data_IF_518849409021
#
_entry.id   IF_518849409021
#
_cell.length_a   1.000
_cell.length_b   1.000
_cell.length_c   1.000
_cell.angle_alpha   90.00
_cell.angle_beta   90.00
_cell.angle_gamma   90.00
#
_symmetry.space_group_name_H-M   'P 1'
#
loop_
_entity.id
_entity.type
_entity.pdbx_description
1 polymer ?
#
# COMPACT_ATOMS: atom_id res chain seq x y z
N UNK A 1 -0.06 3.14 -2.49
CA UNK A 1 -1.24 3.66 -2.04
C UNK A 1 -1.84 4.80 -1.72
N UNK A 2 -3.59 4.99 -1.47
CA UNK A 2 -4.23 6.29 -0.66
C UNK A 2 -4.12 6.14 0.65
N UNK A 3 -3.99 6.63 1.51
CA UNK A 3 -4.55 6.31 3.17
C UNK A 3 -6.08 6.50 3.43
N UNK A 4 -6.43 5.86 4.43
CA UNK A 4 -7.88 6.57 4.91
C UNK A 4 -7.52 6.78 6.69
N UNK A 5 -8.04 8.01 7.01
CA UNK A 5 -8.35 8.66 7.94
C UNK A 5 -9.05 7.54 8.78
N UNK A 6 -8.46 7.86 10.42
CA UNK A 6 -9.46 6.79 11.23
C UNK A 6 -11.03 6.79 11.28
N UNK A 7 -11.38 8.03 10.70
CA UNK A 7 -12.95 7.62 10.21
C UNK A 7 -13.22 7.20 9.18
N UNK A 8 -12.17 6.07 8.06
CA UNK A 8 -12.40 5.89 7.07
C UNK A 8 -13.03 6.69 5.97
N UNK A 9 -12.07 7.94 6.04
CA UNK A 9 -12.15 8.99 4.87
C UNK A 9 -11.12 9.00 4.23
N UNK A 10 -11.50 8.22 2.89
CA UNK A 10 -10.05 8.64 1.80
C UNK A 10 -9.36 9.71 1.93
N UNK A 11 -8.13 9.89 2.29
CA UNK A 11 -7.20 10.83 2.21
C UNK A 11 -6.38 10.97 0.85
N UNK A 12 -7.10 11.65 -0.10
CA UNK A 12 -6.56 12.14 -1.68
C UNK A 12 -5.41 12.50 -1.17
N UNK A 13 -4.17 11.27 -1.16
CA UNK A 13 -2.92 11.79 -0.89
C UNK A 13 -2.19 10.47 -1.05
N UNK A 14 -1.85 10.24 -2.07
CA UNK A 14 -1.15 9.26 -2.52
C UNK A 14 0.65 9.07 -2.10
N UNK A 15 0.55 7.93 -1.61
CA UNK A 15 2.12 7.60 -1.22
C UNK A 15 2.23 6.59 -1.74
N UNK A 16 3.09 5.90 -1.22
CA UNK A 16 3.89 4.31 -1.39
C UNK A 16 5.22 3.98 -0.13
N UNK A 17 5.34 3.26 -0.14
CA UNK A 17 6.89 2.82 0.40
C UNK A 17 7.63 1.70 -0.35
N UNK A 18 9.05 1.99 -0.61
CA UNK A 18 10.17 1.42 -1.42
C UNK A 18 11.21 0.91 0.10
N UNK A 19 12.30 -0.03 -0.85
CA UNK A 19 13.70 0.01 -0.13
C UNK A 19 14.51 1.33 -0.51
N UNK A 20 15.13 1.48 0.71
CA UNK A 20 15.92 2.67 0.56
C UNK A 20 16.94 2.44 1.12
N UNK A 21 18.50 1.89 0.69
CA UNK A 21 19.48 0.79 1.51
C UNK A 21 18.93 -0.05 2.30
N UNK A 22 19.59 -0.25 3.54
CA UNK A 22 19.43 -1.17 4.34
C UNK A 22 17.67 -0.83 5.15
N UNK A 23 17.51 0.71 4.64
CA UNK A 23 16.38 1.24 5.29
C UNK A 23 15.03 1.16 4.18
N UNK A 24 13.83 2.02 4.78
CA UNK A 24 12.73 2.06 4.09
C UNK A 24 12.32 3.60 3.43
N UNK A 25 12.18 3.66 2.34
CA UNK A 25 11.30 5.63 2.28
C UNK A 25 9.81 5.18 1.79
N UNK A 26 9.03 5.80 2.86
CA UNK A 26 8.35 6.64 2.40
C UNK A 26 7.93 7.83 1.37
N UNK A 27 7.15 7.59 0.43
CA UNK A 27 7.33 8.23 -0.82
C UNK A 27 5.72 9.05 -0.53
N UNK A 28 5.65 10.17 -0.49
CA UNK A 28 4.21 10.98 -0.68
C UNK A 28 4.62 11.53 -1.42
N UNK A 29 3.42 12.12 -2.42
CA UNK A 29 3.03 12.24 -3.88
C UNK A 29 2.88 13.62 -3.59
N UNK A 30 3.43 14.73 -4.21
CA UNK A 30 2.81 15.83 -4.49
C UNK A 30 1.54 16.14 -4.84
N UNK A 31 0.72 17.30 -4.45
CA UNK A 31 -0.47 17.47 -4.37
C UNK A 31 -0.19 18.75 -5.71
N UNK A 32 -1.26 19.16 -6.71
CA UNK A 32 -1.99 19.97 -7.57
C UNK A 32 -3.00 20.54 -7.57
N UNK A 33 -3.36 21.97 -7.61
CA UNK A 33 -4.88 22.14 -7.84
C UNK A 33 -5.03 22.10 -9.09
N UNK A 34 -6.64 22.08 -9.35
CA UNK A 34 -7.54 22.06 -10.07
C UNK A 34 -6.70 23.13 -11.16
N UNK A 35 -6.42 22.94 -12.38
CA UNK A 35 -6.22 23.82 -13.70
C UNK A 35 -7.71 23.41 -14.68
N UNK A 36 -6.98 23.98 -16.36
CA UNK A 36 -8.50 24.20 -16.77
C UNK A 36 -8.58 23.30 -17.96
N UNK A 37 -9.35 21.88 -17.43
CA UNK A 37 -9.90 20.69 -17.85
C UNK A 37 -8.77 19.75 -17.28
N UNK A 38 -8.73 19.71 -16.06
CA UNK A 38 -7.47 19.04 -15.20
C UNK A 38 -8.10 18.78 -13.45
N UNK A 39 -8.58 17.90 -12.90
CA UNK A 39 -8.70 18.16 -11.66
C UNK A 39 -7.43 18.23 -11.01
N UNK A 40 -7.60 18.88 -9.62
CA UNK A 40 -7.06 18.81 -8.58
C UNK A 40 -6.41 17.30 -8.30
N UNK A 41 -4.96 17.32 -7.73
CA UNK A 41 -4.18 15.57 -7.85
C UNK A 41 -3.68 15.99 -6.54
N UNK A 42 -4.24 15.26 -5.70
CA UNK A 42 -3.87 14.61 -4.18
C UNK A 42 -4.18 15.89 -3.07
N UNK A 43 -5.54 16.77 -3.29
CA UNK A 43 -5.77 17.90 -2.82
C UNK A 43 -5.53 17.54 -1.05
N UNK A 44 -5.39 16.42 -0.46
CA UNK A 44 -5.23 16.30 0.95
C UNK A 44 -3.98 16.32 1.46
N UNK A 45 -2.99 16.61 0.77
CA UNK A 45 -1.71 16.23 1.22
C UNK A 45 -1.17 16.70 2.72
N UNK A 46 -1.54 17.36 2.78
CA UNK A 46 -1.29 17.61 4.56
C UNK A 46 -2.18 17.24 5.10
N UNK A 47 -2.93 16.47 4.96
CA UNK A 47 -3.88 15.42 5.74
C UNK A 47 -3.17 14.31 6.09
N UNK A 48 -2.72 13.84 4.56
CA UNK A 48 -2.54 12.45 4.22
C UNK A 48 -0.78 12.36 4.73
N UNK A 49 -0.29 13.61 4.65
CA UNK A 49 1.68 13.56 5.38
C UNK A 49 1.07 13.55 7.31
N UNK A 50 0.37 14.54 7.70
CA UNK A 50 0.36 14.36 9.18
C UNK A 50 -0.10 12.93 9.39
N UNK A 51 -1.30 11.86 8.73
CA UNK A 51 -1.68 10.80 9.23
C UNK A 51 -0.82 10.29 9.08
N UNK A 52 0.02 9.58 8.13
CA UNK A 52 0.62 8.87 7.33
C UNK A 52 2.31 9.41 8.84
N UNK A 53 2.59 10.31 9.00
CA UNK A 53 3.39 10.87 10.42
C UNK A 53 2.94 10.00 11.62
N UNK A 54 1.89 10.09 11.77
CA UNK A 54 0.97 9.97 13.40
C UNK A 54 1.09 7.85 13.56
N UNK A 55 0.74 7.56 12.22
CA UNK A 55 1.34 6.24 12.19
C UNK A 55 2.61 5.54 11.73
N UNK A 56 3.14 6.01 11.61
CA UNK A 56 4.49 5.82 11.41
C UNK A 56 5.17 5.93 13.15
N UNK A 57 4.74 7.39 13.94
CA UNK A 57 4.64 7.80 15.52
C UNK A 57 4.10 6.54 16.56
N UNK A 58 2.93 5.46 16.05
CA UNK A 58 2.54 4.57 16.91
C UNK A 58 3.28 3.06 16.12
N UNK A 59 4.28 3.26 15.17
CA UNK A 59 4.98 1.86 15.12
C UNK A 59 6.32 2.25 15.36
N UNK A 60 6.55 3.21 16.57
CA UNK A 60 7.99 3.59 17.12
C UNK A 60 9.15 3.64 16.00
N UNK A 61 8.29 4.25 15.03
CA UNK A 61 9.69 5.14 13.78
C UNK A 61 10.56 5.96 14.06
N UNK A 62 11.46 5.37 13.59
CA UNK A 62 12.51 6.55 13.56
C UNK A 62 12.75 7.36 11.92
N UNK A 63 12.35 8.92 12.04
CA UNK A 63 12.73 9.54 10.32
C UNK A 63 14.30 9.53 10.68
N UNK A 64 15.43 8.96 9.57
CA UNK A 64 16.03 8.96 9.38
C UNK A 64 16.80 10.27 8.47
N UNK A 65 15.98 10.35 7.65
CA UNK A 65 16.14 11.44 6.83
C UNK A 65 14.95 11.59 6.14
N UNK A 66 14.91 13.12 5.14
CA UNK A 66 13.35 14.06 4.63
C UNK A 66 13.94 14.64 3.68
N UNK A 67 13.50 14.43 2.75
CA UNK A 67 13.79 15.00 0.94
C UNK A 67 13.00 15.43 0.34
N UNK A 68 13.06 16.65 -0.42
CA UNK A 68 11.77 16.89 -1.72
C UNK A 68 12.30 15.79 -2.98
N UNK A 69 11.58 14.65 -2.89
CA UNK A 69 11.86 14.00 -4.42
C UNK A 69 11.29 13.95 -5.44
N UNK A 70 11.27 15.55 -5.67
CA UNK A 70 10.56 15.93 -7.08
C UNK A 70 11.40 15.72 -8.32
N UNK A 71 10.35 15.80 -9.31
CA UNK A 71 10.97 15.53 -11.01
C UNK A 71 11.63 16.73 -11.01
N UNK A 72 11.96 17.88 -10.46
CA UNK A 72 12.69 19.04 -10.98
C UNK A 72 13.55 19.00 -10.09
N UNK A 73 13.73 18.61 -8.56
CA UNK A 73 14.95 18.78 -7.67
C UNK A 73 16.03 17.45 -8.23
N UNK A 74 15.24 15.95 -9.05
CA UNK A 74 15.89 15.58 -9.90
C UNK A 74 16.46 15.79 -10.98
N UNK A 75 16.04 16.72 -11.80
CA UNK A 75 16.30 17.20 -12.96
C UNK A 75 17.62 18.12 -12.78
N UNK A 76 17.29 18.88 -11.40
CA UNK A 76 18.87 19.61 -11.25
C UNK A 76 20.04 18.75 -10.24
N UNK A 77 19.90 17.77 -10.40
CA UNK A 77 20.64 16.67 -9.39
C UNK A 77 21.44 17.17 -8.24
N UNK A 78 20.22 17.72 -7.75
CA UNK A 78 20.88 18.20 -6.23
C UNK A 78 20.71 17.28 -5.50
N UNK A 79 21.85 17.78 -4.53
CA UNK A 79 22.15 16.43 -4.10
C UNK A 79 21.34 15.84 -2.29
N UNK A 80 21.72 14.76 -1.87
CA UNK A 80 20.49 14.86 -0.92
C UNK A 80 20.75 15.62 0.35
N UNK A 81 21.64 16.52 0.78
CA UNK A 81 21.94 17.69 1.40
C UNK A 81 21.03 18.93 1.04
N UNK A 82 21.62 19.05 -0.63
CA UNK A 82 20.44 20.57 -0.84
C UNK A 82 19.26 20.39 -1.29
N UNK A 83 18.78 19.17 -1.24
CA UNK A 83 17.07 18.85 -0.88
C UNK A 83 16.41 18.30 0.71
N UNK A 84 17.07 18.17 1.73
CA UNK A 84 16.86 18.38 2.95
C UNK A 84 15.93 18.80 3.71
N UNK A 85 14.96 18.73 4.53
CA UNK A 85 13.83 18.90 5.00
C UNK A 85 14.06 19.93 6.32
N UNK A 86 14.29 18.81 6.68
CA UNK A 86 14.86 18.88 8.24
C UNK A 86 16.10 18.52 8.69
N UNK A 87 16.65 18.88 9.88
CA UNK A 87 17.62 18.54 10.80
C UNK A 87 16.95 16.79 11.47
N UNK A 88 17.65 15.38 10.93
CA UNK A 88 17.56 13.93 11.51
C UNK A 88 18.60 13.76 12.25
N UNK A 89 18.72 12.73 13.07
CA UNK A 89 17.29 11.44 12.92
C UNK A 89 16.43 12.34 14.18
N UNK A 90 14.98 11.57 13.70
CA UNK A 90 14.07 12.33 14.40
C UNK A 90 13.38 10.96 15.27
N UNK A 91 13.41 10.20 16.47
CA UNK A 91 12.72 9.38 17.11
C UNK A 91 11.36 10.01 17.09
N UNK A 92 10.41 9.09 16.10
CA UNK A 92 8.21 9.93 16.03
C UNK A 92 7.61 9.69 17.51
N UNK A 93 8.19 8.78 18.36
CA UNK A 93 8.20 8.76 19.84
C UNK A 93 7.98 10.05 20.48
N UNK A 94 6.90 10.41 21.10
CA UNK A 94 6.93 11.56 21.84
C UNK A 94 6.71 12.87 21.33
N UNK A 95 7.33 12.67 19.48
CA UNK A 95 7.21 14.44 18.82
C UNK A 95 6.23 14.51 18.78
N UNK A 96 5.66 16.27 18.57
CA UNK A 96 4.56 16.94 18.23
C UNK A 96 4.54 16.93 16.91
N UNK A 97 3.49 15.96 16.16
CA UNK A 97 3.73 15.48 14.85
C UNK A 97 2.79 16.49 14.00
N UNK A 98 2.11 17.69 14.63
CA UNK A 98 1.50 19.02 14.25
C UNK A 98 3.06 19.93 13.70
N UNK A 99 3.63 20.17 14.92
CA UNK A 99 4.64 20.95 14.50
C UNK A 99 6.23 20.26 13.85
N UNK A 100 6.03 18.99 13.58
CA UNK A 100 6.79 18.08 12.45
C UNK A 100 5.92 18.26 11.52
N UNK A 101 4.87 17.62 10.91
CA UNK A 101 4.26 18.67 10.02
C UNK A 101 4.73 19.77 9.03
N UNK A 102 4.63 20.53 10.25
CA UNK A 102 4.51 22.03 9.96
C UNK A 102 5.87 22.27 8.91
N UNK A 103 7.34 21.73 10.06
CA UNK A 103 8.80 21.89 9.64
C UNK A 103 8.48 21.45 8.74
N UNK A 104 8.24 20.16 8.07
CA UNK A 104 8.14 19.65 7.03
C UNK A 104 7.77 20.15 5.78
N UNK A 105 6.40 20.99 5.99
CA UNK A 105 5.88 21.35 4.61
C UNK A 105 6.38 22.59 4.33
N UNK A 106 6.95 23.52 5.19
CA UNK A 106 7.38 24.90 5.21
C UNK A 106 9.33 24.45 4.24
N UNK A 107 9.62 23.79 4.87
CA UNK A 107 11.31 23.47 4.65
C UNK A 107 10.61 23.19 2.97
N UNK A 108 9.63 22.51 2.42
CA UNK A 108 9.67 22.13 0.89
C UNK A 108 9.93 23.41 -0.10
N UNK A 109 8.97 24.55 0.36
CA UNK A 109 9.22 25.89 -0.73
C UNK A 109 10.39 26.33 -1.28
N UNK A 110 11.35 26.60 -0.74
CA UNK A 110 12.49 27.06 -1.00
C UNK A 110 13.42 26.14 -1.97
N UNK A 111 13.56 25.01 -1.81
CA UNK A 111 14.10 24.04 -2.26
C UNK A 111 14.11 23.95 -3.65
N UNK A 112 14.84 23.69 -4.30
CA UNK A 112 15.05 24.04 -6.29
C UNK A 112 14.31 25.27 -6.32
N UNK A 113 14.15 26.75 -5.63
CA UNK A 113 14.15 28.01 -6.46
C UNK A 113 15.13 28.63 -7.37
N UNK A 114 14.90 28.98 -7.99
CA UNK A 114 16.57 30.21 -8.57
C UNK A 114 16.57 30.80 -7.68
N UNK A 115 17.60 31.10 -7.83
CA UNK A 115 18.64 32.04 -6.82
C UNK A 115 17.69 33.45 -6.88
N UNK A 116 17.26 34.64 -6.15
CA UNK A 116 16.51 35.41 -6.22
C UNK A 116 15.21 35.52 -5.96
N UNK A 117 14.17 34.30 -6.57
CA UNK A 117 13.04 34.29 -6.49
C UNK A 117 12.08 34.83 -5.00
N UNK A 118 11.28 35.89 -5.43
CA UNK A 118 10.43 36.49 -4.26
C UNK A 118 9.22 35.94 -3.82
N UNK A 119 8.92 35.06 -4.96
CA UNK A 119 7.54 33.95 -4.56
C UNK A 119 7.98 32.57 -3.94
N UNK A 120 7.15 32.69 -3.02
CA UNK A 120 7.44 31.84 -1.87
C UNK A 120 6.63 29.97 -2.58
N UNK A 121 7.98 29.15 -2.75
CA UNK A 121 7.56 28.13 -3.68
C UNK A 121 6.69 27.07 -3.30
N UNK A 122 6.28 25.90 -3.67
CA UNK A 122 4.61 25.07 -3.40
C UNK A 122 5.71 23.98 -2.23
N UNK A 123 4.58 23.96 -1.18
CA UNK A 123 4.84 23.33 0.11
C UNK A 123 4.13 21.99 -0.09
N UNK A 124 3.91 21.26 -0.90
CA UNK A 124 3.14 20.23 -1.51
C UNK A 124 4.11 19.48 -2.72
N UNK A 125 5.40 19.20 -2.58
CA UNK A 125 5.96 18.60 -3.40
C UNK A 125 5.92 17.06 -2.87
N UNK A 126 6.53 16.69 -3.90
CA UNK A 126 6.87 15.05 -3.64
C UNK A 126 7.89 15.15 -3.37
N UNK A 127 7.68 14.07 -1.60
CA UNK A 127 8.84 14.16 -0.67
C UNK A 127 9.01 12.51 -0.25
N UNK A 128 10.48 12.24 0.05
CA UNK A 128 10.95 11.26 0.72
C UNK A 128 11.28 11.42 2.37
N UNK A 129 10.60 10.61 3.27
CA UNK A 129 10.89 10.32 4.13
C UNK A 129 11.76 8.69 4.29
N UNK A 130 12.77 9.00 4.33
CA UNK A 130 14.03 7.49 5.37
C UNK A 130 13.52 7.57 6.28
N UNK A 131 12.81 6.42 6.53
CA UNK A 131 12.92 5.62 8.03
C UNK A 131 13.33 4.54 8.45
N UNK A 132 13.72 4.55 9.69
CA UNK A 132 13.80 2.98 10.21
C UNK A 132 12.47 2.76 11.64
N UNK A 133 11.75 1.42 10.69
CA UNK A 133 10.55 1.22 12.08
C UNK A 133 11.07 -0.38 12.55
N UNK A 134 10.30 -0.54 13.70
CA UNK A 134 10.76 -1.59 14.68
C UNK A 134 9.74 -2.51 13.93
N UNK A 135 10.75 -3.98 13.65
CA UNK A 135 10.22 -5.27 12.99
C UNK A 135 9.66 -4.97 11.41
N UNK A 136 9.98 -4.11 11.07
CA UNK A 136 9.92 -4.04 9.43
C UNK A 136 11.55 -3.48 9.11
N UNK A 137 11.56 -4.51 7.55
CA UNK A 137 12.69 -4.64 6.86
C UNK A 137 12.98 -3.76 5.84
N UNK A 138 14.16 -3.51 5.05
CA UNK A 138 14.08 -2.79 3.14
C UNK A 138 13.08 -3.81 2.59
N UNK A 139 13.22 -5.60 3.12
CA UNK A 139 12.59 -6.71 2.17
C UNK A 139 10.84 -6.21 2.95
N UNK A 140 10.70 -5.76 3.63
CA UNK A 140 9.45 -5.90 3.83
C UNK A 140 8.65 -4.40 3.39
N UNK A 141 8.46 -3.98 2.60
CA UNK A 141 8.34 -2.47 2.08
C UNK A 141 7.19 -2.44 1.68
N UNK A 142 5.97 -3.21 1.30
CA UNK A 142 5.37 -3.25 1.02
C UNK A 142 4.07 -3.46 2.44
N UNK A 143 4.23 -4.31 3.09
CA UNK A 143 3.40 -4.56 4.86
C UNK A 143 3.61 -3.20 5.39
N UNK A 144 4.91 -2.27 5.14
CA UNK A 144 5.03 -1.22 5.68
C UNK A 144 3.88 -0.33 5.00
N UNK A 145 3.83 -0.24 3.80
CA UNK A 145 3.03 -0.01 2.81
C UNK A 145 1.30 0.04 3.36
N UNK A 146 0.81 -1.14 3.39
CA UNK A 146 -0.40 -1.71 3.85
C UNK A 146 -0.59 -1.40 5.53
N UNK A 147 0.18 -1.53 6.62
CA UNK A 147 0.49 -0.90 7.79
C UNK A 147 -0.12 0.78 8.14
N UNK A 148 0.49 1.79 7.07
CA UNK A 148 -0.05 3.09 6.76
C UNK A 148 -1.45 3.01 6.41
N UNK A 149 -1.57 2.10 5.52
CA UNK A 149 -2.83 2.56 4.68
C UNK A 149 -4.25 2.72 6.10
N UNK A 150 -4.03 1.65 6.76
CA UNK A 150 -5.58 1.31 8.07
C UNK A 150 -5.03 2.08 9.26
N UNK A 151 -5.77 1.84 10.16
CA UNK A 151 -5.64 2.53 11.19
C UNK A 151 -5.03 1.51 11.86
N UNK A 152 -3.78 1.49 12.59
CA UNK A 152 -3.53 1.08 13.72
C UNK A 152 -4.46 0.50 14.92
N UNK A 153 -5.23 0.43 15.11
CA UNK A 153 -6.44 -0.57 16.42
C UNK A 153 -5.30 -0.80 17.39
N UNK A 154 -4.59 -0.04 18.67
CA UNK A 154 -3.92 -0.13 19.78
C UNK A 154 -4.44 -1.45 20.47
N UNK A 155 -3.81 -2.62 20.24
CA UNK A 155 -4.45 -3.43 21.74
C UNK A 155 -3.70 -3.08 22.62
N UNK A 156 -4.35 -2.55 23.58
CA UNK A 156 -4.80 -2.32 24.90
C UNK A 156 -5.15 -1.61 25.38
N UNK A 157 -6.58 -1.64 26.43
CA UNK A 157 -6.25 -2.09 27.50
C UNK A 157 -7.47 -2.91 27.69
N UNK A 158 -7.76 -4.28 28.76
CA UNK A 158 -8.51 -4.74 29.70
C UNK A 158 -9.45 -3.94 30.99
N UNK A 159 -10.43 -3.39 30.80
CA UNK A 159 -11.62 -4.00 32.21
C UNK A 159 -11.73 -2.38 32.79
N UNK A 160 -12.23 -1.63 32.76
CA UNK A 160 -13.56 -1.12 33.75
C UNK A 160 -14.36 -0.25 33.17
N UNK A 161 -15.90 -0.68 33.67
CA UNK A 161 -16.89 0.29 33.91
C UNK A 161 -16.79 1.54 34.52
N UNK A 162 -17.69 2.53 34.87
CA UNK A 162 -18.73 2.52 34.80
C UNK A 162 -18.66 4.66 35.04
N UNK A 163 -19.76 5.57 34.41
CA UNK A 163 -20.53 5.86 33.44
C UNK A 163 -20.65 6.86 33.30
N UNK A 164 -21.94 7.41 32.51
CA UNK A 164 -22.13 8.81 32.10
C UNK A 164 -22.63 9.20 30.58
N UNK A 165 -23.83 9.84 30.19
CA UNK A 165 -24.15 9.78 29.11
C UNK A 165 -24.56 11.17 29.38
N UNK A 166 -25.53 12.25 28.50
CA UNK A 166 -25.72 12.31 26.98
C UNK A 166 -24.73 13.43 26.29
N UNK A 167 -25.21 13.19 25.05
CA UNK A 167 -25.69 14.14 24.15
C UNK A 167 -25.43 13.80 22.41
N UNK A 168 -26.60 13.57 21.82
CA UNK A 168 -26.64 14.43 20.52
C UNK A 168 -26.13 12.88 18.87
N UNK A 169 -27.14 12.53 18.47
CA UNK A 169 -27.07 12.01 17.44
C UNK A 169 -25.83 12.45 15.79
N UNK A 170 -25.37 12.20 15.30
CA UNK A 170 -24.95 12.12 13.98
C UNK A 170 -25.67 11.26 12.90
N UNK A 171 -26.28 11.90 12.19
CA UNK A 171 -27.08 10.69 10.80
C UNK A 171 -25.95 10.13 9.84
N UNK A 172 -26.32 8.56 10.29
CA UNK A 172 -25.19 7.51 9.13
C UNK A 172 -25.57 8.26 8.02
N UNK A 173 -24.05 7.79 7.22
CA UNK A 173 -24.27 8.54 5.68
C UNK A 173 -23.97 6.80 4.96
N UNK A 174 -24.94 6.39 4.56
CA UNK A 174 -24.51 5.17 3.61
C UNK A 174 -23.75 5.22 2.50
N UNK A 175 -22.62 5.89 2.35
CA UNK A 175 -21.72 6.01 1.15
C UNK A 175 -19.80 5.56 1.79
N UNK A 176 -20.36 5.79 3.51
CA UNK A 176 -18.60 5.86 3.78
C UNK A 176 -18.86 4.81 4.58
N UNK A 177 -20.12 3.82 4.86
CA UNK A 177 -20.24 2.16 4.83
C UNK A 177 -19.87 1.26 4.16
N UNK A 178 -19.94 1.56 2.59
CA UNK A 178 -19.78 0.93 1.12
C UNK A 178 -18.50 0.61 0.96
N UNK A 179 -17.47 1.96 1.05
CA UNK A 179 -15.90 1.53 1.26
C UNK A 179 -15.11 0.67 1.86
N UNK A 180 -15.88 0.81 2.75
CA UNK A 180 -15.09 -0.08 4.26
C UNK A 180 -15.16 -1.92 4.45
N UNK A 181 -16.83 -1.55 3.55
CA UNK A 181 -17.49 -3.20 3.31
C UNK A 181 -16.85 -3.62 1.88
N UNK A 182 -16.56 -2.64 1.03
CA UNK A 182 -15.69 -3.17 0.14
C UNK A 182 -14.51 -3.90 0.39
N UNK A 183 -13.18 -3.26 0.89
CA UNK A 183 -12.07 -3.81 1.24
C UNK A 183 -12.54 -4.81 2.40
N UNK A 184 -13.41 -4.67 3.05
CA UNK A 184 -13.23 -6.21 4.05
C UNK A 184 -13.90 -7.20 2.84
N UNK A 185 -14.44 -6.78 2.02
CA UNK A 185 -15.27 -8.02 1.19
C UNK A 185 -13.72 -8.30 0.36
N UNK A 186 -13.41 -7.36 -0.17
CA UNK A 186 -11.87 -8.34 -0.93
C UNK A 186 -11.39 -9.21 0.26
N UNK A 187 -11.07 -8.94 0.75
CA UNK A 187 -9.55 -9.42 2.08
C UNK A 187 -10.57 -10.45 2.58
N UNK A 188 -11.95 -10.63 2.47
CA UNK A 188 -12.80 -12.32 3.49
C UNK A 188 -12.98 -13.02 2.02
N UNK A 189 -13.11 -12.17 0.57
CA UNK A 189 -12.88 -13.23 -0.66
C UNK A 189 -11.81 -13.48 -1.00
N UNK A 190 -10.58 -13.09 -1.17
CA UNK A 190 -9.43 -13.74 -1.21
C UNK A 190 -9.06 -14.73 -0.32
N UNK A 191 -9.12 -14.50 1.15
CA UNK A 191 -8.55 -15.74 2.21
C UNK A 191 -9.44 -16.78 1.76
N UNK A 192 -11.45 -16.18 1.51
CA UNK A 192 -12.01 -17.39 1.54
C UNK A 192 -11.20 -18.25 -0.03
N UNK A 193 -11.44 -18.03 -0.95
CA UNK A 193 -10.60 -18.55 -2.12
C UNK A 193 -9.59 -19.25 -1.62
N UNK A 194 -8.66 -18.46 -0.76
CA UNK A 194 -7.47 -19.41 -0.45
C UNK A 194 -7.32 -20.69 0.12
N UNK A 195 -8.52 -20.37 1.16
CA UNK A 195 -9.04 -21.84 2.37
C UNK A 195 -9.96 -22.64 1.34
N UNK A 196 -10.48 -22.63 0.08
CA UNK A 196 -11.26 -23.35 -0.55
C UNK A 196 -10.38 -24.20 -1.60
N UNK A 197 -9.49 -23.30 -1.67
CA UNK A 197 -8.41 -24.06 -2.68
C UNK A 197 -7.34 -24.84 -2.13
N UNK A 198 -7.31 -24.62 -0.64
CA UNK A 198 -6.20 -25.35 -0.07
C UNK A 198 -6.94 -26.79 0.22
N UNK A 199 -8.64 -26.62 0.86
CA UNK A 199 -9.42 -27.78 0.89
C UNK A 199 -9.45 -28.53 0.09
N UNK A 200 -9.17 -28.15 -1.19
CA UNK A 200 -9.50 -28.93 -2.50
C UNK A 200 -7.81 -29.70 -3.29
N UNK A 201 -7.00 -29.02 -2.66
CA UNK A 201 -5.54 -30.21 -2.71
C UNK A 201 -5.44 -31.12 -1.78
N UNK A 202 -5.76 -30.68 -0.40
CA UNK A 202 -5.85 -31.33 0.59
C UNK A 202 -6.90 -32.16 0.64
N UNK A 203 -8.06 -32.97 -0.20
CA UNK A 203 -8.98 -33.77 -0.78
C UNK A 203 -8.77 -34.48 -1.21
N UNK A 204 -7.70 -33.92 -2.65
CA UNK A 204 -6.88 -34.72 -3.88
C UNK A 204 -5.76 -35.57 -2.74
N UNK A 205 -5.31 -35.49 -1.47
CA UNK A 205 -4.00 -35.84 -0.81
C UNK A 205 -3.31 -35.32 -0.98
N UNK A 206 -2.74 -33.78 -1.23
CA UNK A 206 -1.82 -33.14 -1.58
C UNK A 206 -0.97 -32.47 -0.27
N UNK A 207 0.11 -32.32 0.23
CA UNK A 207 0.19 -31.35 1.33
C UNK A 207 0.07 -29.99 1.39
N UNK A 208 -0.73 -29.22 1.73
CA UNK A 208 -0.54 -27.75 1.14
C UNK A 208 0.12 -26.81 2.47
N UNK A 209 0.71 -25.53 1.54
CA UNK A 209 1.39 -24.35 2.73
C UNK A 209 0.97 -23.47 2.19
N UNK A 210 0.51 -22.45 3.07
CA UNK A 210 0.26 -21.36 2.29
C UNK A 210 2.17 -20.33 2.41
N UNK A 211 1.74 -19.68 1.42
CA UNK A 211 3.53 -19.12 1.19
C UNK A 211 2.94 -17.98 0.72
N UNK A 212 1.97 -17.12 0.49
CA UNK A 212 1.57 -15.87 -0.43
C UNK A 212 2.54 -14.61 0.20
N UNK A 213 2.25 -14.48 1.70
CA UNK A 213 3.37 -13.60 2.72
C UNK A 213 4.46 -13.81 2.58
N UNK A 214 5.40 -15.13 1.88
CA UNK A 214 6.24 -15.21 1.66
C UNK A 214 7.13 -15.27 0.38
N UNK A 215 6.17 -16.03 -0.79
CA UNK A 215 6.34 -16.01 -1.93
C UNK A 215 5.60 -15.55 -3.13
N UNK A 216 6.14 -15.11 -4.41
CA UNK A 216 5.06 -14.83 -5.40
C UNK A 216 4.20 -15.56 -5.80
N UNK A 217 3.58 -16.23 -4.96
CA UNK A 217 2.15 -17.38 -5.71
C UNK A 217 1.52 -17.49 -3.98
N UNK A 218 0.52 -18.06 -4.35
CA UNK A 218 -0.72 -18.28 -2.81
C UNK A 218 0.16 -19.31 -2.01
N UNK A 219 -0.06 -20.69 -2.77
CA UNK A 219 -0.13 -22.08 -2.65
C UNK A 219 1.23 -22.90 -2.87
N UNK A 220 1.99 -23.82 -1.66
CA UNK A 220 3.10 -24.13 -2.79
C UNK A 220 2.23 -25.89 -1.99
N UNK A 221 1.95 -26.61 -2.98
CA UNK A 221 1.46 -28.21 -2.41
C UNK A 221 2.54 -29.02 -2.88
N UNK A 222 2.64 -30.67 -2.52
CA UNK A 222 2.92 -31.42 -2.27
C UNK A 222 2.74 -32.65 -2.27
N UNK A 223 3.15 -33.65 -3.08
CA UNK A 223 2.46 -35.40 -3.01
C UNK A 223 3.12 -35.65 -3.42
N UNK A 224 4.14 -36.71 -3.18
CA UNK A 224 5.39 -37.67 -3.14
C UNK A 224 6.26 -36.65 -3.48
N UNK A 225 7.06 -36.63 -4.88
CA UNK A 225 8.20 -36.67 -5.34
C UNK A 225 7.22 -35.01 -6.10
N UNK A 226 6.40 -34.93 -6.26
CA UNK A 226 6.07 -33.51 -6.91
C UNK A 226 5.17 -32.66 -6.08
N UNK A 227 6.28 -31.48 -6.33
CA UNK A 227 6.01 -30.13 -5.87
C UNK A 227 5.36 -29.29 -6.92
N UNK A 228 4.63 -28.42 -6.59
CA UNK A 228 3.67 -27.32 -7.29
C UNK A 228 3.53 -26.31 -7.04
N UNK A 229 3.10 -24.98 -7.58
CA UNK A 229 2.70 -23.80 -7.42
C UNK A 229 1.62 -23.70 -7.33
N UNK A 230 0.37 -22.62 -6.92
CA UNK A 230 -0.71 -22.59 -6.93
C UNK A 230 -0.77 -20.78 -6.70
N UNK A 231 -1.48 -20.36 -7.80
CA UNK A 231 -2.21 -18.65 -7.74
C UNK A 231 -3.27 -18.87 -7.73
N UNK A 232 -4.01 -18.16 -6.58
CA UNK A 232 -5.29 -18.32 -6.32
C UNK A 232 -6.15 -16.85 -6.41
N UNK A 233 -6.98 -16.57 -7.31
CA UNK A 233 -7.68 -15.64 -7.02
C UNK A 233 -9.15 -15.60 -6.64
N UNK A 234 -9.68 -14.45 -6.10
CA UNK A 234 -11.05 -14.70 -5.46
C UNK A 234 -12.30 -13.81 -6.58
N UNK A 235 -13.28 -14.12 -6.60
CA UNK A 235 -14.49 -13.51 -7.18
C UNK A 235 -15.63 -14.03 -6.42
N UNK A 236 -16.69 -12.52 -6.49
CA UNK A 236 -18.18 -12.46 -5.84
C UNK A 236 -18.99 -12.47 -7.52
N UNK A 237 -18.27 -12.50 -8.45
CA UNK A 237 -18.91 -12.59 -9.74
C UNK A 237 -18.49 -13.49 -11.05
N UNK A 238 -18.79 -13.99 -12.00
CA UNK A 238 -17.87 -14.96 -12.61
C UNK A 238 -17.03 -14.56 -13.80
N UNK A 239 -16.03 -14.04 -13.47
CA UNK A 239 -15.08 -13.01 -13.97
C UNK A 239 -14.45 -14.19 -15.59
N UNK A 240 -14.75 -13.05 -16.63
CA UNK A 240 -13.93 -13.97 -17.64
C UNK A 240 -12.09 -13.90 -18.01
N UNK A 241 -12.13 -12.27 -17.34
CA UNK A 241 -10.22 -12.51 -17.06
C UNK A 241 -10.18 -12.22 -15.52
N UNK A 242 -8.93 -12.30 -14.84
CA UNK A 242 -8.28 -11.79 -13.64
C UNK A 242 -7.57 -11.04 -13.98
N UNK A 243 -7.05 -10.33 -13.23
CA UNK A 243 -5.65 -9.10 -12.65
C UNK A 243 -4.70 -10.01 -12.17
N UNK A 244 -3.39 -9.75 -12.88
CA UNK A 244 -2.31 -10.21 -12.40
C UNK A 244 -1.05 -8.83 -12.33
N UNK A 245 -0.21 -9.39 -11.98
CA UNK A 245 0.65 -8.71 -11.61
C UNK A 245 2.11 -9.36 -12.10
N UNK A 246 2.99 -7.77 -12.44
CA UNK A 246 4.25 -8.11 -13.30
C UNK A 246 5.04 -9.52 -12.86
N UNK A 247 4.71 -9.86 -11.29
CA UNK A 247 5.76 -10.75 -10.76
C UNK A 247 4.73 -12.16 -10.51
N UNK A 248 3.23 -12.14 -11.11
CA UNK A 248 3.03 -13.26 -10.94
C UNK A 248 2.69 -13.79 -12.13
N UNK A 249 3.11 -12.96 -13.26
CA UNK A 249 3.72 -13.58 -14.73
C UNK A 249 4.43 -14.14 -14.62
N UNK A 250 5.49 -13.25 -14.40
CA UNK A 250 7.26 -14.08 -14.01
C UNK A 250 7.26 -14.97 -13.66
N UNK A 251 6.51 -15.00 -12.41
CA UNK A 251 6.53 -16.33 -11.46
C UNK A 251 6.03 -17.84 -11.98
N UNK A 252 5.04 -17.24 -13.31
CA UNK A 252 4.26 -18.68 -13.72
C UNK A 252 4.97 -18.68 -15.06
N UNK A 253 6.33 -18.10 -15.68
CA UNK A 253 6.48 -18.31 -16.77
C UNK A 253 7.95 -19.21 -16.50
N UNK A 254 7.62 -20.68 -17.76
CA UNK A 254 8.36 -21.78 -17.34
C UNK A 254 8.40 -22.69 -16.53
N UNK A 255 7.30 -22.02 -15.02
CA UNK A 255 7.30 -23.14 -14.54
C UNK A 255 6.11 -23.26 -13.92
N UNK A 256 5.61 -24.82 -13.45
CA UNK A 256 4.85 -25.42 -13.55
C UNK A 256 3.85 -24.74 -12.04
N UNK A 257 2.42 -23.85 -12.86
CA UNK A 257 1.70 -23.06 -11.98
C UNK A 257 0.86 -23.78 -12.34
N UNK A 258 -0.29 -24.05 -11.14
CA UNK A 258 -1.87 -24.21 -11.20
C UNK A 258 -2.63 -22.62 -11.06
N UNK A 259 -3.71 -22.41 -12.07
CA UNK A 259 -4.21 -21.45 -11.61
C UNK A 259 -5.39 -22.07 -11.22
N UNK A 260 -5.73 -21.20 -9.99
CA UNK A 260 -7.07 -21.50 -8.92
C UNK A 260 -8.13 -20.15 -9.48
N UNK A 261 -9.20 -20.01 -9.91
CA UNK A 261 -10.35 -18.88 -9.38
C UNK A 261 -11.46 -19.67 -8.78
N UNK A 262 -11.66 -19.19 -7.54
CA UNK A 262 -12.84 -19.37 -6.91
C UNK A 262 -14.18 -18.30 -7.48
N UNK A 263 -14.81 -18.36 -8.33
CA UNK A 263 -15.88 -17.51 -8.73
C UNK A 263 -17.14 -17.69 -8.07
N UNK A 264 -17.89 -16.90 -8.38
CA UNK A 264 -19.57 -17.07 -7.66
C UNK A 264 -20.00 -17.07 -6.13
N UNK A 265 -18.78 -16.37 -5.57
CA UNK A 265 -18.66 -16.27 -3.90
C UNK A 265 -19.84 -15.76 -3.49
N UNK A 266 -21.08 -16.50 -2.42
CA UNK A 266 -21.77 -16.01 -1.99
C UNK A 266 -21.73 -14.75 -0.66
N UNK A 267 -21.64 -13.65 -0.58
CA UNK A 267 -21.59 -13.39 0.63
C UNK A 267 -22.74 -13.19 1.96
N UNK A 268 -22.35 -13.60 2.74
CA UNK A 268 -23.42 -13.29 4.08
C UNK A 268 -23.23 -12.28 4.73
N UNK A 269 -23.74 -11.87 5.59
CA UNK A 269 -23.35 -11.20 6.91
C UNK A 269 -23.34 -11.40 8.09
N UNK A 270 -22.76 -11.44 8.98
CA UNK A 270 -23.16 -11.42 10.47
C UNK A 270 -21.89 -10.44 11.13
N UNK A 271 -23.13 -9.47 12.43
CA UNK A 271 -22.45 -8.81 12.44
C UNK A 271 -21.83 -7.70 12.12
N UNK A 272 -22.35 -7.41 10.47
CA UNK A 272 -21.66 -6.32 9.24
C UNK A 272 -20.28 -6.35 8.77
N UNK A 273 -19.99 -8.03 9.22
CA UNK A 273 -19.02 -8.27 8.53
C UNK A 273 -19.25 -9.07 7.38
N UNK A 274 -18.59 -9.11 6.39
CA UNK A 274 -18.88 -9.93 5.03
C UNK A 274 -18.00 -11.51 5.70
N UNK A 275 -19.06 -12.12 5.25
CA UNK A 275 -18.86 -13.54 5.54
C UNK A 275 -19.34 -14.53 4.15
N UNK A 276 -17.91 -14.72 3.62
CA UNK A 276 -18.26 -15.63 2.11
C UNK A 276 -18.61 -17.09 2.71
N UNK A 277 -19.58 -17.27 1.63
CA UNK A 277 -19.82 -19.12 1.64
C UNK A 277 -19.60 -19.85 -0.17
N UNK A 278 -19.72 -20.88 0.15
CA UNK A 278 -19.55 -21.34 -1.32
C UNK A 278 -18.08 -20.75 -2.20
N UNK A 279 -18.53 -20.73 -3.62
CA UNK A 279 -17.94 -20.51 -4.17
C UNK A 279 -17.49 -21.52 -5.41
N UNK A 280 -17.91 -21.03 -6.59
CA UNK A 280 -17.53 -22.13 -7.57
C UNK A 280 -15.80 -22.64 -8.01
N UNK A 281 -15.19 -23.48 -7.61
CA UNK A 281 -13.76 -23.83 -7.62
C UNK A 281 -13.25 -24.49 -9.13
N UNK A 282 -13.17 -23.21 -9.81
CA UNK A 282 -11.97 -23.54 -11.45
C UNK A 282 -10.13 -23.88 -11.63
N UNK A 283 -9.85 -24.78 -11.89
CA UNK A 283 -8.81 -25.44 -11.80
C UNK A 283 -7.87 -25.14 -13.06
N UNK A 284 -7.21 -24.84 -13.11
CA UNK A 284 -6.41 -24.73 -14.20
C UNK A 284 -5.17 -25.53 -14.22
N UNK A 285 -4.89 -27.04 -14.49
CA UNK A 285 -3.42 -27.39 -14.52
C UNK A 285 -2.26 -27.14 -15.52
N UNK A 286 -1.18 -27.03 -15.15
CA UNK A 286 -0.22 -26.69 -16.20
C UNK A 286 -0.36 -24.98 -16.58
N UNK A 287 -1.24 -23.72 -16.02
CA UNK A 287 -1.61 -22.51 -16.64
C UNK A 287 -0.21 -21.97 -16.55
N UNK A 288 0.04 -21.44 -17.75
CA UNK A 288 0.90 -20.22 -18.51
C UNK A 288 0.33 -19.33 -18.89
N UNK A 289 0.41 -18.01 -18.44
CA UNK A 289 -0.06 -16.53 -18.88
C UNK A 289 0.42 -16.53 -19.97
N UNK A 290 0.09 -17.07 -21.20
CA UNK A 290 0.42 -16.60 -22.56
C UNK A 290 0.12 -15.16 -22.87
N UNK A 291 1.20 -14.67 -23.84
CA UNK A 291 1.36 -13.35 -24.22
C UNK A 291 0.21 -12.44 -24.68
N UNK A 292 -0.33 -13.42 -25.58
CA UNK A 292 -1.58 -12.32 -26.71
C UNK A 292 -3.34 -12.75 -25.07
N UNK A 293 -2.76 -13.19 -24.55
CA UNK A 293 -3.95 -12.90 -23.35
C UNK A 293 -3.47 -12.30 -22.39
N UNK A 294 -2.80 -11.76 -22.50
CA UNK A 294 -1.83 -9.94 -21.17
C UNK A 294 -2.39 -9.24 -22.00
N UNK A 295 -2.94 -8.17 -21.14
CA UNK A 295 -3.08 -6.91 -21.26
C UNK A 295 -2.51 -5.86 -20.27
N UNK A 296 -1.58 -5.13 -20.50
CA UNK A 296 -1.08 -4.05 -19.67
C UNK A 296 -1.60 -3.41 -19.19
N UNK A 297 -2.10 -3.26 -17.99
CA UNK A 297 -2.92 -2.57 -17.24
C UNK A 297 -2.65 -1.48 -16.67
N UNK A 298 -1.31 -1.80 -15.65
CA UNK A 298 -0.36 -0.95 -14.91
C UNK A 298 1.41 -1.12 -15.81
N UNK A 299 2.12 0.12 -15.29
CA UNK A 299 3.10 0.20 -15.92
C UNK A 299 4.22 0.30 -14.29
N UNK A 300 5.46 0.07 -14.05
CA UNK A 300 6.11 -0.19 -13.26
C UNK A 300 7.35 0.62 -14.48
N UNK A 301 8.59 1.59 -14.17
CA UNK A 301 9.59 2.00 -14.78
C UNK A 301 10.89 2.53 -13.88
N UNK A 302 12.12 1.82 -14.57
CA UNK A 302 12.83 1.58 -13.67
C UNK A 302 14.04 3.04 -14.45
N UNK A 303 14.64 3.62 -13.51
CA UNK A 303 15.81 5.14 -14.22
C UNK A 303 16.66 4.24 -14.64
N UNK A 304 17.42 4.77 -15.59
CA UNK A 304 18.66 4.48 -15.81
C UNK A 304 19.77 4.62 -14.98
N UNK A 305 20.51 4.18 -15.07
CA UNK A 305 21.80 4.48 -14.24
C UNK A 305 22.56 6.08 -14.46
N UNK A 306 23.01 6.76 -13.41
CA UNK A 306 23.50 8.48 -13.46
C UNK A 306 24.60 8.34 -14.75
N UNK A 307 24.24 9.15 -15.57
CA UNK A 307 25.44 9.18 -17.12
C UNK A 307 25.85 10.08 -16.73
N UNK A 308 27.26 10.48 -16.85
CA UNK A 308 28.63 11.25 -16.52
C UNK A 308 27.97 12.59 -17.41
N UNK A 309 27.99 13.46 -16.44
CA UNK A 309 27.61 14.70 -17.07
C UNK A 309 27.98 15.30 -17.86
N UNK A 310 27.39 16.20 -19.06
CA UNK A 310 27.96 16.53 -20.47
C UNK A 310 28.23 18.19 -19.75
N UNK A 311 29.31 17.90 -20.15
CA UNK A 311 30.20 19.12 -19.94
C UNK A 311 30.84 20.27 -20.65
N UNK A 312 29.50 21.04 -21.34
CA UNK A 312 29.77 22.17 -22.20
C UNK A 312 28.79 23.39 -21.21
#
# INVERSE_FOLDING_TARGET
MIPYDDKGRRIEAEYFVIPDGHHLALILSSSSGAAQGRPARNPDYIQGLTLLLTRLQSLDATLLDSFVDSRHTQRLSLSESDRRLVAVPIPLAGEDIQKLRLRLTSAQGPIAQPPGTVKKGNNSKRIRLRVEVPGFTSANASRLEAALATALHSNEDSGKAMAGSPAEAIQDSPRHHHFMQDAKIRQAVERHAVERATQHFESLGYTVRDVGAQRSYDLHITKGSKELRVEVKGSTTSPGSVELTANEVANADGICTILVVVDKINLAYEDSQPLPRDGRLRVWWNWQPAADNLSATRYRYTLPAEMPTHSE
#
